data_IF_157254810417
#
_entry.id   IF_157254810417
#
_cell.length_a   1.000
_cell.length_b   1.000
_cell.length_c   1.000
_cell.angle_alpha   90.00
_cell.angle_beta   90.00
_cell.angle_gamma   90.00
#
_symmetry.space_group_name_H-M   'P 1'
#
loop_
_entity.id
_entity.type
_entity.pdbx_description
1 polymer ?
#
# COMPACT_ATOMS: atom_id res chain seq x y z
N UNK A 1 -1.88 -7.02 -24.23
CA UNK A 1 -0.72 -7.58 -23.01
C UNK A 1 -0.10 -6.66 -21.67
N UNK A 2 -0.37 -6.90 -21.02
CA UNK A 2 0.57 -6.72 -19.56
C UNK A 2 1.89 -5.93 -19.55
N UNK A 3 2.39 -4.78 -19.90
CA UNK A 3 3.64 -4.46 -19.81
C UNK A 3 4.42 -4.87 -19.00
N UNK A 4 5.29 -5.49 -19.27
CA UNK A 4 6.32 -6.62 -18.46
C UNK A 4 7.55 -4.92 -17.81
N UNK A 5 7.79 -4.92 -16.32
CA UNK A 5 8.36 -3.79 -16.24
C UNK A 5 7.95 -2.65 -15.33
N UNK A 6 8.68 -1.24 -15.15
CA UNK A 6 8.09 -0.23 -14.87
C UNK A 6 7.93 1.12 -15.92
N UNK A 7 7.21 1.76 -15.42
CA UNK A 7 7.34 2.89 -16.58
C UNK A 7 7.91 4.03 -16.37
N UNK A 8 8.64 4.00 -14.79
CA UNK A 8 9.96 4.54 -14.25
C UNK A 8 11.38 4.11 -14.70
N UNK A 9 11.45 3.22 -15.50
CA UNK A 9 12.76 2.31 -15.89
C UNK A 9 13.39 1.75 -15.08
N UNK A 10 13.12 1.46 -13.73
CA UNK A 10 13.78 0.52 -12.16
C UNK A 10 12.73 -0.98 -12.20
N UNK A 11 13.40 -0.99 -11.56
CA UNK A 11 13.51 -2.31 -11.23
C UNK A 11 11.78 -2.80 -10.42
N UNK A 12 11.16 -3.70 -10.94
CA UNK A 12 10.15 -4.03 -9.75
C UNK A 12 10.50 -4.43 -8.38
N UNK A 13 9.55 -3.85 -7.59
CA UNK A 13 9.28 -4.37 -5.87
C UNK A 13 9.52 -5.88 -6.03
N UNK A 14 10.28 -6.39 -5.02
CA UNK A 14 9.83 -7.86 -4.93
C UNK A 14 10.07 -7.93 -2.72
N UNK A 15 9.28 -9.03 -2.84
CA UNK A 15 9.37 -9.74 -1.52
C UNK A 15 11.01 -9.29 -0.86
N UNK A 16 10.81 -8.94 0.06
CA UNK A 16 12.06 -9.07 1.24
C UNK A 16 11.84 -10.13 2.10
N UNK A 17 12.91 -11.03 2.26
CA UNK A 17 12.57 -12.49 2.85
C UNK A 17 12.39 -12.21 4.08
N UNK A 18 12.94 -11.44 4.67
CA UNK A 18 13.11 -10.87 6.17
C UNK A 18 11.69 -10.79 7.02
N UNK A 19 10.98 -10.37 5.87
CA UNK A 19 9.64 -10.08 6.56
C UNK A 19 8.92 -11.29 6.46
N UNK A 20 9.07 -12.05 5.66
CA UNK A 20 8.03 -12.84 4.69
C UNK A 20 6.91 -13.28 5.69
N UNK A 21 7.71 -14.07 6.77
CA UNK A 21 7.12 -15.00 7.96
C UNK A 21 6.20 -14.60 8.96
N UNK A 22 6.14 -12.95 8.58
CA UNK A 22 4.96 -11.96 9.33
C UNK A 22 3.98 -11.57 8.07
N UNK A 23 4.14 -12.55 7.06
CA UNK A 23 2.88 -11.94 5.77
C UNK A 23 1.95 -13.19 5.83
N UNK A 24 0.65 -12.80 5.49
CA UNK A 24 -0.15 -14.10 4.92
C UNK A 24 0.31 -14.88 3.68
N UNK A 25 -0.14 -16.30 4.04
CA UNK A 25 0.35 -16.92 3.01
C UNK A 25 0.21 -16.70 1.44
N UNK A 26 -0.49 -15.95 0.73
CA UNK A 26 -0.35 -15.18 -0.35
C UNK A 26 0.88 -14.54 -0.83
N UNK A 27 0.98 -13.73 0.46
CA UNK A 27 1.94 -12.63 0.06
C UNK A 27 3.17 -13.29 -0.91
N UNK A 28 3.67 -14.17 -0.35
CA UNK A 28 5.32 -15.03 -1.19
C UNK A 28 4.72 -15.55 -2.18
N UNK A 29 3.27 -16.23 -2.25
CA UNK A 29 2.57 -16.63 -3.94
C UNK A 29 2.68 -15.25 -4.57
N UNK A 30 1.69 -14.35 -4.71
CA UNK A 30 1.41 -13.25 -5.44
C UNK A 30 2.99 -12.26 -5.82
N UNK A 31 4.20 -12.54 -4.88
CA UNK A 31 5.37 -11.91 -5.17
C UNK A 31 5.83 -12.56 -6.19
N UNK A 32 6.22 -14.24 -5.83
CA UNK A 32 6.79 -14.87 -6.73
C UNK A 32 5.67 -14.92 -7.96
N UNK A 33 5.04 -14.89 -8.60
CA UNK A 33 4.29 -14.82 -9.31
C UNK A 33 4.33 -13.00 -10.34
N UNK A 34 4.58 -12.04 -9.89
CA UNK A 34 4.82 -10.69 -9.98
C UNK A 34 6.22 -10.47 -10.29
N UNK A 35 7.01 -11.14 -9.56
CA UNK A 35 8.87 -11.53 -10.28
C UNK A 35 8.50 -12.37 -11.24
N UNK A 36 8.35 -13.69 -11.48
CA UNK A 36 8.50 -14.22 -12.68
C UNK A 36 7.90 -13.77 -14.05
N UNK A 37 6.67 -12.70 -14.19
CA UNK A 37 6.07 -11.97 -14.85
C UNK A 37 6.87 -10.67 -15.19
N UNK A 38 7.30 -10.48 -14.68
CA UNK A 38 7.63 -8.69 -14.15
C UNK A 38 6.93 -7.94 -14.31
N UNK A 39 6.08 -7.97 -13.17
CA UNK A 39 5.14 -6.51 -13.34
C UNK A 39 5.62 -6.12 -12.28
N UNK A 40 5.10 -4.37 -12.43
CA UNK A 40 5.21 -3.63 -11.47
C UNK A 40 3.81 -3.23 -10.56
N UNK A 41 3.68 -2.13 -9.63
CA UNK A 41 2.61 -2.54 -9.08
C UNK A 41 1.60 -1.67 -10.05
N UNK A 42 2.20 -0.68 -10.89
CA UNK A 42 1.41 -0.11 -11.80
C UNK A 42 0.27 -0.74 -13.03
N UNK A 43 0.92 -1.73 -13.17
CA UNK A 43 0.05 -2.67 -14.39
C UNK A 43 -0.51 -3.91 -13.66
N UNK A 44 0.06 -4.00 -11.97
CA UNK A 44 -1.32 -4.66 -11.20
C UNK A 44 -2.75 -4.03 -10.85
N UNK A 45 -2.28 -2.87 -10.18
CA UNK A 45 -3.13 -1.66 -9.85
C UNK A 45 -4.25 -1.33 -11.05
N UNK A 46 -3.31 -0.99 -12.20
CA UNK A 46 -4.44 -1.21 -13.28
C UNK A 46 -5.52 -2.22 -13.61
N UNK A 47 -5.24 -3.18 -13.85
CA UNK A 47 -5.69 -4.68 -13.88
C UNK A 47 -6.52 -4.65 -13.04
N UNK A 48 -6.39 -4.68 -11.91
CA UNK A 48 -7.70 -5.05 -10.65
C UNK A 48 -8.51 -3.55 -10.71
N UNK A 49 -8.42 -2.52 -11.17
CA UNK A 49 -9.23 -1.74 -10.89
C UNK A 49 -8.49 -0.76 -9.41
N UNK A 50 -7.34 -0.45 -9.08
CA UNK A 50 -6.87 -0.38 -7.43
C UNK A 50 -5.82 1.36 -7.76
N UNK A 51 -6.02 1.71 -6.54
CA UNK A 51 -4.24 2.41 -6.93
C UNK A 51 -3.56 1.60 -6.34
N UNK A 52 -2.24 1.99 -7.00
CA UNK A 52 -1.12 1.39 -6.91
C UNK A 52 -0.72 1.13 -5.26
N UNK A 53 -1.08 1.98 -4.38
CA UNK A 53 -0.48 1.89 -2.95
C UNK A 53 -1.80 0.74 -2.23
N UNK A 54 -2.96 0.53 -2.96
CA UNK A 54 -3.79 -0.34 -2.39
C UNK A 54 -3.73 -1.77 -3.31
N UNK A 55 -3.16 -1.83 -4.06
CA UNK A 55 -2.76 -3.15 -5.13
C UNK A 55 -1.52 -3.96 -4.21
N UNK A 56 -0.66 -3.11 -3.60
CA UNK A 56 0.55 -3.11 -3.09
C UNK A 56 -0.13 -3.52 -0.93
N UNK A 57 -0.76 -2.86 -0.94
CA UNK A 57 -1.49 -3.44 0.59
C UNK A 57 -1.63 -4.48 0.30
N UNK A 58 -2.72 -5.28 -0.51
CA UNK A 58 -3.04 -6.66 -0.57
C UNK A 58 -1.99 -7.92 -0.54
N UNK A 59 -0.75 -7.45 -1.46
CA UNK A 59 0.37 -8.37 -1.55
C UNK A 59 1.56 -8.37 0.20
N UNK A 60 0.93 -7.69 0.82
CA UNK A 60 1.62 -7.45 2.25
C UNK A 60 0.77 -7.72 3.13
N UNK A 61 -0.64 -8.21 2.96
CA UNK A 61 -1.48 -8.45 3.57
C UNK A 61 -2.39 -7.35 4.78
N UNK A 62 -2.67 -6.08 4.15
CA UNK A 62 -2.42 -4.97 4.93
C UNK A 62 -3.70 -4.44 4.08
N UNK A 63 -4.55 -5.31 3.14
CA UNK A 63 -5.76 -5.10 2.51
C UNK A 63 -6.78 -6.09 2.13
N UNK A 64 -7.84 -5.91 1.75
CA UNK A 64 -8.55 -7.31 1.87
C UNK A 64 -9.00 -7.52 0.45
N UNK A 65 -8.72 -8.36 -0.55
CA UNK A 65 -9.07 -8.60 -1.75
C UNK A 65 -10.60 -9.11 -2.06
N UNK A 66 -11.06 -8.12 -2.53
CA UNK A 66 -12.69 -8.61 -3.21
C UNK A 66 -12.68 -9.77 -4.36
N UNK A 67 -13.89 -10.56 -3.94
CA UNK A 67 -13.67 -11.27 -5.10
C UNK A 67 -13.45 -11.23 -7.28
N UNK A 68 -13.40 -10.02 -6.96
CA UNK A 68 -13.33 -9.32 -8.35
C UNK A 68 -11.38 -9.05 -8.26
N UNK A 69 -11.06 -8.66 -7.61
CA UNK A 69 -9.70 -8.38 -7.26
C UNK A 69 -8.93 -9.96 -6.97
N UNK A 70 -9.31 -10.83 -6.69
CA UNK A 70 -8.85 -12.43 -6.74
C UNK A 70 -8.89 -13.16 -7.98
N UNK A 71 -10.22 -12.64 -8.78
CA UNK A 71 -10.10 -13.38 -10.25
C UNK A 71 -9.38 -12.71 -10.86
N UNK A 72 -9.07 -11.17 -10.80
CA UNK A 72 -7.97 -10.31 -11.71
C UNK A 72 -6.54 -10.74 -11.58
N UNK A 73 -6.44 -10.89 -10.47
CA UNK A 73 -5.18 -11.07 -9.78
C UNK A 73 -4.89 -12.77 -10.54
N UNK A 74 -5.46 -13.63 -9.92
CA UNK A 74 -5.52 -15.15 -10.59
C UNK A 74 -5.18 -15.19 -12.26
N UNK A 75 -6.02 -14.60 -13.08
CA UNK A 75 -6.08 -13.96 -14.33
C UNK A 75 -4.34 -13.58 -14.93
N UNK A 76 -4.34 -12.54 -14.09
CA UNK A 76 -2.98 -11.72 -14.18
C UNK A 76 -2.02 -12.29 -13.96
N UNK A 77 -1.88 -12.68 -12.94
CA UNK A 77 -0.55 -14.06 -12.21
C UNK A 77 -0.29 -15.14 -12.66
N UNK A 78 -1.90 -15.86 -13.53
CA UNK A 78 -1.71 -17.00 -13.94
C UNK A 78 -1.58 -17.88 -12.73
N UNK A 79 -2.09 -18.01 -11.65
CA UNK A 79 -2.51 -18.38 -10.31
C UNK A 79 -3.88 -18.95 -10.43
N UNK A 80 -3.98 -20.45 -9.86
CA UNK A 80 -5.47 -20.99 -9.60
C UNK A 80 -6.27 -20.18 -8.69
N UNK A 81 -6.78 -19.60 -9.08
CA UNK A 81 -8.21 -19.15 -8.27
C UNK A 81 -8.42 -19.72 -6.68
N UNK A 82 -8.53 -21.04 -6.96
CA UNK A 82 -8.64 -22.18 -5.95
C UNK A 82 -7.35 -21.79 -5.05
N UNK A 83 -6.16 -21.93 -5.37
CA UNK A 83 -4.54 -21.96 -4.25
C UNK A 83 -5.00 -19.98 -3.87
N UNK A 84 -5.58 -19.14 -4.44
CA UNK A 84 -5.95 -17.96 -3.57
C UNK A 84 -6.69 -18.30 -2.75
N UNK A 85 -7.98 -18.82 -3.14
CA UNK A 85 -8.87 -19.30 -2.38
C UNK A 85 -8.70 -19.70 -0.95
N UNK A 86 -7.45 -20.54 -0.94
CA UNK A 86 -7.12 -21.10 0.16
C UNK A 86 -6.33 -20.66 1.49
N UNK A 87 -6.09 -19.44 0.37
CA UNK A 87 -5.14 -18.29 1.58
C UNK A 87 -6.05 -17.65 2.34
N UNK A 88 -5.34 -16.40 3.17
CA UNK A 88 -6.20 -15.46 3.90
C UNK A 88 -6.63 -14.02 2.92
N UNK A 89 -6.52 -14.25 1.60
CA UNK A 89 -6.77 -13.05 1.23
C UNK A 89 -7.74 -12.35 0.49
N UNK A 90 -8.92 -13.32 1.00
CA UNK A 90 -10.37 -12.91 0.83
C UNK A 90 -10.82 -12.53 2.71
N UNK A 91 -10.07 -13.08 3.26
CA UNK A 91 -10.42 -12.71 5.12
C UNK A 91 -10.16 -11.85 5.50
N UNK A 92 -10.58 -11.18 6.81
CA UNK A 92 -10.07 -9.52 7.25
C UNK A 92 -8.97 -10.03 7.31
N UNK A 93 -8.24 -8.46 6.75
CA UNK A 93 -6.74 -8.80 7.22
C UNK A 93 -6.31 -8.13 8.46
N UNK A 94 -5.54 -9.03 9.09
CA UNK A 94 -4.86 -8.64 10.38
C UNK A 94 -3.32 -7.84 10.36
N UNK A 95 -4.06 -6.59 10.15
CA UNK A 95 -2.93 -5.28 9.77
C UNK A 95 -1.93 -5.40 10.55
N UNK A 96 -0.91 -4.64 10.46
CA UNK A 96 0.41 -3.96 11.12
C UNK A 96 1.22 -4.61 11.67
N UNK A 97 1.10 -6.28 11.15
CA UNK A 97 2.32 -7.18 11.63
C UNK A 97 3.61 -6.77 10.41
N UNK A 98 3.55 -6.76 9.65
CA UNK A 98 4.55 -6.39 8.22
C UNK A 98 5.82 -5.49 8.61
N UNK A 99 5.74 -5.16 9.67
CA UNK A 99 7.37 -4.38 10.16
C UNK A 99 6.78 -4.35 11.73
N UNK A 100 8.31 -4.25 12.12
CA UNK A 100 8.29 -3.57 13.82
C UNK A 100 8.31 -2.28 14.02
N UNK A 101 8.39 -1.23 14.98
CA UNK A 101 8.03 -0.04 15.66
C UNK A 101 9.26 -0.02 16.29
N UNK A 102 10.04 0.98 15.88
CA UNK A 102 10.64 1.66 14.97
C UNK A 102 10.94 1.21 13.53
N UNK A 103 10.55 1.66 12.76
CA UNK A 103 10.90 0.64 11.25
C UNK A 103 12.51 1.22 11.54
N UNK A 104 12.82 0.09 10.89
CA UNK A 104 14.57 0.04 10.92
C UNK A 104 15.19 0.29 8.80
N UNK A 105 13.92 0.36 7.79
CA UNK A 105 14.29 0.28 6.58
C UNK A 105 14.27 1.50 6.67
N UNK A 106 14.98 2.30 5.95
CA UNK A 106 15.48 3.54 6.08
C UNK A 106 14.22 4.32 5.15
N UNK A 107 13.32 4.21 3.97
CA UNK A 107 12.57 5.02 3.43
C UNK A 107 11.49 5.18 4.33
N UNK A 108 10.85 3.69 4.76
CA UNK A 108 9.83 3.43 5.92
C UNK A 108 10.35 4.70 7.10
N UNK A 109 11.82 4.52 7.54
CA UNK A 109 12.23 5.66 8.87
C UNK A 109 11.36 7.35 8.69
N UNK A 110 12.02 7.65 7.21
CA UNK A 110 12.04 8.68 7.06
C UNK A 110 10.05 9.26 7.60
N UNK A 111 9.19 8.39 6.97
CA UNK A 111 7.82 8.57 7.13
C UNK A 111 7.36 8.67 8.56
N UNK A 112 8.08 7.64 9.25
CA UNK A 112 7.82 8.05 10.78
C UNK A 112 8.94 9.28 11.18
N UNK A 113 9.88 9.70 10.93
CA UNK A 113 10.38 11.05 11.07
C UNK A 113 9.68 12.00 10.87
N UNK A 114 8.56 12.01 10.20
CA UNK A 114 8.19 13.17 9.53
C UNK A 114 7.16 13.46 10.45
N UNK A 115 5.95 11.92 10.62
CA UNK A 115 5.30 12.30 12.07
C UNK A 115 5.76 12.41 12.95
N UNK A 116 7.18 12.08 13.48
CA UNK A 116 7.39 12.82 15.03
C UNK A 116 8.08 14.15 15.11
N UNK A 117 8.56 14.83 13.54
CA UNK A 117 9.01 15.73 13.65
C UNK A 117 7.72 16.97 13.56
N UNK A 118 6.63 16.54 12.13
CA UNK A 118 5.50 17.54 12.67
C UNK A 118 4.01 17.32 13.10
N UNK A 119 4.21 15.95 13.62
CA UNK A 119 2.74 15.65 14.18
C UNK A 119 1.87 16.70 15.03
N UNK A 120 2.65 17.29 15.93
CA UNK A 120 1.75 18.45 16.61
C UNK A 120 1.86 19.38 15.38
N UNK A 121 2.43 20.34 14.81
CA UNK A 121 2.26 20.81 13.55
C UNK A 121 1.25 20.48 12.83
N UNK A 122 0.96 18.76 12.23
CA UNK A 122 -0.59 18.82 11.78
C UNK A 122 -1.45 19.25 12.27
N UNK A 123 -1.22 18.50 13.82
CA UNK A 123 -2.16 18.65 14.64
C UNK A 123 -2.79 19.88 15.07
N UNK A 124 -2.17 20.81 14.93
CA UNK A 124 -2.66 22.35 15.19
C UNK A 124 -3.16 22.81 14.03
N UNK A 125 -2.71 22.72 12.91
CA UNK A 125 -3.57 23.39 11.89
C UNK A 125 -4.86 22.57 11.18
N UNK A 126 -4.60 21.66 12.06
CA UNK A 126 -5.87 20.70 11.17
C UNK A 126 -6.99 21.12 12.53
N UNK A 127 -6.72 21.32 13.41
CA UNK A 127 -7.37 22.12 14.77
C UNK A 127 -8.09 23.14 14.30
N UNK A 128 -7.09 24.11 14.10
CA UNK A 128 -7.60 24.93 13.48
C UNK A 128 -8.64 25.14 12.74
N UNK A 129 -8.34 24.64 10.79
CA UNK A 129 -9.13 24.28 9.82
C UNK A 129 -10.35 23.29 10.07
N UNK A 130 -10.16 22.75 11.20
CA UNK A 130 -11.20 21.05 11.12
C UNK A 130 -12.32 21.48 12.31
N UNK A 131 -11.55 22.42 13.38
CA UNK A 131 -12.04 21.83 14.76
C UNK A 131 -11.67 20.75 15.24
N UNK A 132 -12.29 20.57 16.74
CA UNK A 132 -11.73 18.79 17.51
C UNK A 132 -12.34 17.82 16.64
N UNK A 133 -11.27 16.82 16.43
CA UNK A 133 -11.57 15.70 15.50
C UNK A 133 -10.31 14.99 14.92
N UNK A 134 -10.54 13.85 14.41
CA UNK A 134 -9.82 13.25 13.38
C UNK A 134 -9.04 13.40 11.97
N UNK A 135 -8.34 13.43 11.46
CA UNK A 135 -8.23 12.66 9.90
C UNK A 135 -8.36 11.17 9.56
N UNK A 136 -9.16 10.84 9.44
CA UNK A 136 -9.56 9.07 9.46
C UNK A 136 -8.40 8.43 8.60
N UNK A 137 -7.57 7.01 8.80
CA UNK A 137 -7.52 6.52 8.75
C UNK A 137 -7.88 5.46 8.09
N UNK A 138 -9.02 4.99 7.86
CA UNK A 138 -9.47 4.03 7.84
C UNK A 138 -10.82 4.38 6.33
N UNK A 139 -11.72 5.73 6.67
CA UNK A 139 -12.22 6.58 5.39
C UNK A 139 -11.09 7.43 4.84
N UNK A 140 -10.50 6.33 4.18
CA UNK A 140 -8.89 7.01 3.77
C UNK A 140 -8.80 6.12 2.54
N UNK A 141 -7.53 7.20 1.26
CA UNK A 141 -6.74 7.01 0.27
C UNK A 141 -5.78 7.82 0.19
N UNK A 142 -4.48 7.11 -0.29
CA UNK A 142 -3.29 7.23 -0.45
C UNK A 142 -2.78 7.60 -1.92
N UNK A 143 -1.82 7.64 -2.21
CA UNK A 143 -1.41 7.23 -3.69
C UNK A 143 0.29 8.48 -3.40
N UNK A 144 1.29 7.59 -4.19
CA UNK A 144 2.39 8.17 -4.84
C UNK A 144 3.10 8.79 -6.25
N UNK A 145 3.34 9.94 -6.18
CA UNK A 145 3.95 10.40 -7.45
C UNK A 145 5.21 10.95 -7.49
N UNK A 146 5.32 10.67 -8.63
CA UNK A 146 6.63 11.52 -9.23
C UNK A 146 6.69 12.48 -9.65
N UNK A 147 7.15 13.27 -9.26
CA UNK A 147 7.33 15.04 -9.31
C UNK A 147 8.41 15.27 -10.03
N UNK A 148 8.92 15.91 -10.99
CA UNK A 148 10.19 16.80 -11.47
C UNK A 148 9.84 17.85 -11.80
N UNK A 149 11.19 18.84 -11.44
CA UNK A 149 11.62 20.46 -11.26
C UNK A 149 12.92 20.71 -11.76
N UNK A 150 13.03 21.83 -12.29
CA UNK A 150 14.39 22.39 -12.27
C UNK A 150 15.42 22.16 -11.13
N UNK A 151 14.76 21.94 -9.90
CA UNK A 151 15.82 21.22 -8.41
C UNK A 151 15.80 19.85 -8.32
N UNK A 152 14.84 19.47 -9.18
CA UNK A 152 15.44 17.96 -9.29
C UNK A 152 13.82 16.98 -8.98
N UNK A 153 14.11 15.95 -8.63
CA UNK A 153 12.94 14.90 -8.76
C UNK A 153 12.30 14.46 -7.36
N UNK A 154 11.34 14.47 -6.97
CA UNK A 154 10.27 14.93 -6.24
C UNK A 154 10.11 13.84 -5.86
N UNK A 155 9.57 12.92 -4.72
CA UNK A 155 8.80 12.05 -4.44
C UNK A 155 7.58 12.45 -3.36
N UNK A 156 5.97 12.80 -4.18
CA UNK A 156 4.69 13.16 -3.73
C UNK A 156 3.92 12.47 -2.66
N UNK A 157 3.90 12.43 -1.87
CA UNK A 157 2.70 11.52 -0.81
C UNK A 157 1.53 12.51 -0.98
N UNK A 158 0.51 11.57 -1.53
CA UNK A 158 -0.63 12.62 -0.36
C UNK A 158 -1.63 11.78 0.77
N UNK A 159 -2.10 12.41 1.28
CA UNK A 159 -2.49 11.78 2.66
C UNK A 159 -4.21 12.12 2.77
N UNK A 160 -5.27 11.44 1.97
CA UNK A 160 -6.57 11.81 2.06
C UNK A 160 -7.32 11.53 2.50
N UNK A 161 -7.53 11.61 3.91
CA UNK A 161 -8.42 11.24 5.10
C UNK A 161 -10.20 11.99 5.28
N UNK A 162 -11.41 11.04 5.08
CA UNK A 162 -12.09 12.05 5.94
C UNK A 162 -12.23 12.26 7.45
N UNK A 163 -12.02 13.95 7.72
CA UNK A 163 -12.95 14.27 8.74
C UNK A 163 -14.02 13.81 9.66
N UNK A 164 -13.40 13.58 10.79
CA UNK A 164 -14.43 13.27 11.68
C UNK A 164 -14.47 14.01 12.99
N UNK A 165 -15.68 14.89 13.60
CA UNK A 165 -15.31 15.81 14.79
C UNK A 165 -15.89 14.35 16.08
N UNK A 166 -15.15 15.01 16.99
CA UNK A 166 -15.51 14.01 18.19
C UNK A 166 -16.95 14.65 18.67
N UNK A 167 -17.56 13.72 18.62
CA UNK A 167 -19.51 13.76 19.54
C UNK A 167 -19.72 14.31 20.70
N UNK A 168 -20.21 15.03 21.34
CA UNK A 168 -20.79 15.91 22.81
C UNK A 168 -21.99 14.81 22.91
N UNK A 169 -21.11 14.08 24.32
CA UNK A 169 -22.18 13.22 24.75
C UNK A 169 -21.80 13.02 26.13
#
# INVERSE_FOLDING_TARGET
>A
MSSSGTSSGFPIAVLNQDIAARLPAHSSILFAAKKQKNLSFEAIAEAIGRDEVAAAAIFYGQAQASPEDVKKLSELLAIPETQLLETEITGYPDRGRQMEMPPKEPLVYRLYEIVQNYGYAYKAVMNEKFGDGIMSAISFSTKVEREEDDKGVWCKITLRGKWLPFSRF
#
